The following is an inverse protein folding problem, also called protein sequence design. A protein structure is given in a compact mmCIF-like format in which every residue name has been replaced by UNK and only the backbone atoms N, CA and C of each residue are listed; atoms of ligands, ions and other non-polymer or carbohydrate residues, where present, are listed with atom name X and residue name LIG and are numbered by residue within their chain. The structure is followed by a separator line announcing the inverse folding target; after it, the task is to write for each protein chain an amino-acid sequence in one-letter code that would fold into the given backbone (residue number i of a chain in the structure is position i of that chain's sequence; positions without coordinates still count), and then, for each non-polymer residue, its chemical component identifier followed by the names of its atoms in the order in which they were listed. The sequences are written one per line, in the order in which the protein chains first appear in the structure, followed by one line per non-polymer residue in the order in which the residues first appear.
data_IF_661343970280
#
_entry.id   IF_661343970280
#
_cell.length_a   1.000
_cell.length_b   1.000
_cell.length_c   1.000
_cell.angle_alpha   90.00
_cell.angle_beta   90.00
_cell.angle_gamma   90.00
#
_symmetry.space_group_name_H-M   'P 1'
#
loop_
_entity.id
_entity.type
_entity.pdbx_description
1 polymer ?
#
# COMPACT_ATOMS: atom_id res chain seq x y z
N UNK A 1 -32.38 3.78 1.74
CA UNK A 1 -30.94 3.43 2.89
C UNK A 1 -30.36 4.10 2.25
N UNK A 2 -29.35 5.10 2.42
CA UNK A 2 -27.85 4.91 2.16
C UNK A 2 -27.00 4.45 2.78
N UNK A 3 -26.03 3.02 2.72
CA UNK A 3 -25.17 2.63 3.23
C UNK A 3 -23.40 3.12 3.15
N UNK A 4 -22.54 3.11 3.59
CA UNK A 4 -21.53 3.70 3.41
C UNK A 4 -20.60 2.60 3.43
N UNK A 5 -19.54 2.82 2.32
CA UNK A 5 -17.90 1.44 2.71
C UNK A 5 -17.45 1.47 3.70
N UNK A 6 -17.49 2.02 4.81
CA UNK A 6 -16.92 1.37 6.08
C UNK A 6 -18.18 0.80 6.46
N UNK A 7 -19.33 0.83 6.71
CA UNK A 7 -20.60 0.49 7.54
C UNK A 7 -20.19 -1.39 6.88
N UNK A 8 -20.60 -1.41 5.68
CA UNK A 8 -20.18 -3.01 4.75
C UNK A 8 -18.97 -3.21 4.76
N UNK A 9 -17.90 -2.46 5.20
CA UNK A 9 -16.72 -3.88 5.43
C UNK A 9 -16.72 -3.96 6.51
N UNK A 10 -17.19 -3.44 7.52
CA UNK A 10 -17.23 -3.63 9.08
C UNK A 10 -18.45 -4.76 9.03
N UNK A 11 -18.98 -4.85 8.50
CA UNK A 11 -20.74 -5.73 8.53
C UNK A 11 -19.79 -7.21 7.50
N UNK A 12 -18.66 -7.55 6.86
CA UNK A 12 -17.99 -8.49 5.78
C UNK A 12 -17.75 -9.15 7.25
N UNK A 13 -16.87 -8.22 7.66
CA UNK A 13 -15.42 -8.48 8.88
C UNK A 13 -16.19 -8.76 10.20
N UNK A 14 -17.33 -8.45 10.14
CA UNK A 14 -18.11 -9.29 11.29
C UNK A 14 -18.93 -10.72 11.37
N UNK A 15 -18.88 -10.74 9.90
CA UNK A 15 -19.44 -11.95 9.63
C UNK A 15 -18.27 -12.56 9.27
N UNK A 16 -16.95 -12.72 9.11
CA UNK A 16 -16.34 -13.50 8.62
C UNK A 16 -15.99 -13.44 6.92
N UNK A 17 -17.17 -12.69 5.96
CA UNK A 17 -17.38 -13.06 4.99
C UNK A 17 -16.50 -12.49 4.52
N UNK A 18 -15.73 -13.20 2.86
CA UNK A 18 -14.71 -12.50 1.55
C UNK A 18 -16.13 -11.40 0.79
N UNK A 19 -15.01 -10.55 -0.03
CA UNK A 19 -15.97 -9.95 -0.77
C UNK A 19 -16.46 -10.70 -2.15
N UNK A 20 -15.66 -11.65 -2.00
CA UNK A 20 -15.95 -12.66 -3.30
C UNK A 20 -17.30 -13.52 -2.92
N UNK A 21 -17.34 -13.88 -1.53
CA UNK A 21 -18.37 -14.88 -0.58
C UNK A 21 -19.92 -13.75 -1.16
N UNK A 22 -19.33 -12.83 -0.28
CA UNK A 22 -20.48 -11.34 -0.58
C UNK A 22 -21.25 -11.50 -1.66
N UNK A 23 -20.24 -10.91 -2.86
CA UNK A 23 -21.01 -11.28 -4.13
C UNK A 23 -21.60 -12.71 -4.65
N UNK A 24 -21.09 -13.81 -4.26
CA UNK A 24 -21.69 -15.06 -5.02
C UNK A 24 -23.13 -15.10 -4.03
N UNK A 25 -23.10 -14.61 -2.75
CA UNK A 25 -24.29 -14.76 -1.82
C UNK A 25 -25.56 -13.87 -2.19
N UNK A 26 -25.17 -12.97 -2.72
CA UNK A 26 -25.66 -11.66 -2.88
C UNK A 26 -26.22 -11.44 -4.01
N UNK A 27 -25.79 -12.12 -5.41
CA UNK A 27 -25.41 -11.78 -6.80
C UNK A 27 -24.92 -10.17 -7.18
N UNK A 28 -24.45 -9.31 -6.15
CA UNK A 28 -23.83 -8.19 -6.53
C UNK A 28 -22.73 -8.39 -6.93
N UNK A 29 -22.61 -7.56 -8.17
CA UNK A 29 -20.48 -7.27 -8.78
C UNK A 29 -20.23 -7.45 -8.03
N UNK A 30 -19.17 -8.45 -7.76
CA UNK A 30 -17.49 -8.55 -6.87
C UNK A 30 -16.85 -6.89 -7.48
N UNK A 31 -16.45 -6.51 -8.55
CA UNK A 31 -15.65 -5.37 -8.96
C UNK A 31 -16.96 -4.09 -8.36
N UNK A 32 -18.02 -4.15 -7.87
CA UNK A 32 -18.92 -2.98 -7.45
C UNK A 32 -18.53 -2.71 -6.48
N UNK A 33 -18.31 -3.87 -5.21
CA UNK A 33 -18.36 -4.16 -3.83
C UNK A 33 -17.04 -3.54 -3.93
N UNK A 34 -16.59 -4.45 -4.21
CA UNK A 34 -14.76 -3.41 -4.46
C UNK A 34 -14.26 -2.29 -4.42
N UNK A 35 -14.30 -1.58 -5.47
CA UNK A 35 -15.04 -0.14 -6.06
C UNK A 35 -15.60 0.51 -4.85
N UNK A 36 -16.49 0.08 -3.81
CA UNK A 36 -17.12 0.94 -3.03
C UNK A 36 -16.29 0.59 -2.11
N UNK A 37 -15.92 -0.37 -1.29
CA UNK A 37 -15.04 -0.47 0.02
C UNK A 37 -13.91 0.36 -0.47
N UNK A 38 -13.17 0.39 -1.64
CA UNK A 38 -12.25 0.86 -1.73
C UNK A 38 -11.70 2.53 -2.09
N UNK A 39 -13.64 2.91 -1.94
CA UNK A 39 -13.92 4.86 -2.14
C UNK A 39 -13.62 5.13 -3.92
N UNK A 40 -13.51 3.88 -4.55
CA UNK A 40 -13.65 4.06 -5.84
C UNK A 40 -14.81 4.79 -6.39
N UNK A 41 -15.93 4.32 -5.85
CA UNK A 41 -17.55 4.71 -5.95
C UNK A 41 -18.08 5.44 -4.50
N UNK A 42 -18.30 6.78 -4.66
CA UNK A 42 -18.86 7.08 -3.43
C UNK A 42 -20.14 6.40 -2.90
N UNK A 43 -20.85 5.75 -3.91
CA UNK A 43 -22.07 5.22 -3.74
C UNK A 43 -22.50 4.46 -4.40
N UNK A 44 -23.63 2.99 -3.87
CA UNK A 44 -23.82 2.20 -4.80
C UNK A 44 -25.03 2.26 -5.17
N UNK A 45 -26.22 1.79 -6.23
CA UNK A 45 -27.32 1.69 -6.72
C UNK A 45 -28.00 1.38 -5.94
N UNK A 46 -29.15 1.83 -5.67
CA UNK A 46 -30.27 1.22 -4.05
C UNK A 46 -30.78 0.36 -4.34
N UNK A 47 -30.71 -0.47 -5.44
CA UNK A 47 -31.31 -1.93 -4.94
C UNK A 47 -30.15 -2.61 -4.67
N UNK A 48 -28.73 -2.40 -4.64
CA UNK A 48 -27.97 -3.02 -4.38
C UNK A 48 -27.48 -2.45 -3.36
N UNK A 49 -27.95 -1.72 -2.25
CA UNK A 49 -27.80 -1.29 -1.13
C UNK A 49 -28.86 -2.14 -0.54
N UNK A 50 -30.21 -2.45 -0.64
CA UNK A 50 -31.24 -2.74 -0.04
C UNK A 50 -30.54 -4.16 0.41
N UNK A 51 -30.06 -4.82 -1.42
CA UNK A 51 -29.60 -6.06 -1.10
C UNK A 51 -29.02 -6.75 0.08
N UNK A 52 -27.95 -5.91 0.03
CA UNK A 52 -26.85 -5.82 1.12
C UNK A 52 -27.03 -5.64 2.75
N UNK A 53 -28.18 -4.90 2.68
CA UNK A 53 -29.04 -4.61 4.07
C UNK A 53 -29.74 -5.28 4.41
N UNK A 54 -30.72 -6.66 3.61
CA UNK A 54 -31.42 -7.58 4.26
C UNK A 54 -30.31 -8.63 3.70
N UNK A 55 -29.50 -8.92 3.28
CA UNK A 55 -28.69 -9.96 3.29
C UNK A 55 -27.69 -9.68 4.85
N UNK A 56 -27.17 -8.87 5.15
CA UNK A 56 -26.97 -8.77 6.61
C UNK A 56 -27.60 -8.74 7.68
N UNK A 57 -28.95 -8.05 7.57
CA UNK A 57 -29.84 -8.27 8.29
C UNK A 57 -30.11 -10.00 8.78
N UNK A 58 -30.33 -10.50 7.78
CA UNK A 58 -30.35 -11.74 8.35
C UNK A 58 -29.29 -13.10 9.04
N UNK A 59 -28.18 -12.21 9.15
CA UNK A 59 -27.01 -12.55 10.13
C UNK A 59 -26.84 -12.04 11.11
N UNK A 60 -27.96 -11.09 11.58
CA UNK A 60 -27.98 -10.62 12.97
C UNK A 60 -27.54 -9.06 12.49
N UNK A 61 -26.22 -9.14 11.56
CA UNK A 61 -25.72 -7.16 11.75
C UNK A 61 -26.77 -6.04 11.00
N UNK A 62 -27.01 -5.22 11.44
CA UNK A 62 -28.21 -3.96 11.46
C UNK A 62 -26.79 -3.04 10.61
N UNK A 63 -26.80 -2.64 9.12
CA UNK A 63 -26.05 -1.99 8.90
C UNK A 63 -27.03 -0.64 8.62
N UNK A 64 -27.82 0.03 9.52
CA UNK A 64 -28.21 1.33 9.94
C UNK A 64 -28.78 1.55 10.82
N UNK A 65 -28.14 0.99 11.95
CA UNK A 65 -27.99 1.51 12.85
C UNK A 65 -26.64 2.30 13.11
N UNK A 66 -27.35 4.14 13.09
CA UNK A 66 -26.57 4.87 13.52
C UNK A 66 -25.62 4.55 14.90
N UNK A 67 -24.56 3.95 15.01
CA UNK A 67 -24.00 3.76 16.10
C UNK A 67 -22.80 4.75 16.10
N UNK A 68 -23.44 6.09 15.93
CA UNK A 68 -23.11 7.30 16.31
C UNK A 68 -22.81 7.47 17.82
N UNK A 69 -22.22 7.07 18.62
CA UNK A 69 -22.62 7.25 19.88
C UNK A 69 -23.54 7.43 20.54
N UNK A 70 -23.78 6.34 21.82
CA UNK A 70 -24.65 6.39 22.89
C UNK A 70 -24.16 5.24 23.79
N UNK A 71 -23.38 5.87 25.10
CA UNK A 71 -23.13 4.93 25.51
C UNK A 71 -24.29 4.97 26.73
N UNK A 72 -25.10 2.95 26.51
CA UNK A 72 -25.27 2.55 27.81
C UNK A 72 -24.38 1.67 28.95
N UNK A 73 -24.41 2.90 29.83
CA UNK A 73 -24.19 2.32 30.85
C UNK A 73 -25.06 1.14 31.57
N UNK A 74 -24.84 0.23 31.28
CA UNK A 74 -24.78 -1.36 32.33
C UNK A 74 -23.71 -2.16 32.05
N UNK A 75 -23.06 -2.51 33.33
CA UNK A 75 -22.23 -3.36 33.89
C UNK A 75 -20.87 -3.82 33.07
N UNK A 76 -19.50 -3.78 33.64
CA UNK A 76 -18.37 -4.41 33.30
C UNK A 76 -19.02 -6.28 32.98
N UNK A 77 -19.03 -6.66 31.57
CA UNK A 77 -18.65 -7.80 31.05
C UNK A 77 -17.27 -7.85 30.17
N UNK A 78 -16.61 -7.86 30.79
CA UNK A 78 -14.92 -7.63 30.23
C UNK A 78 -15.08 -8.16 28.44
N UNK A 79 -15.54 -7.97 27.11
CA UNK A 79 -15.19 -7.99 26.54
C UNK A 79 -13.98 -8.17 26.31
N UNK A 80 -13.35 -8.96 25.44
CA UNK A 80 -11.58 -8.62 24.42
C UNK A 80 -11.88 -7.75 24.00
N UNK A 81 -11.14 -6.51 24.55
CA UNK A 81 -10.73 -5.48 23.56
C UNK A 81 -10.22 -6.00 22.11
N UNK A 82 -10.46 -5.96 20.94
CA UNK A 82 -10.34 -5.61 19.84
C UNK A 82 -8.73 -5.31 19.83
N UNK A 83 -8.00 -6.17 19.50
CA UNK A 83 -6.57 -5.95 19.14
C UNK A 83 -6.35 -5.18 17.95
N UNK A 84 -5.18 -4.02 18.44
CA UNK A 84 -4.56 -3.23 16.78
C UNK A 84 -4.65 -1.93 16.22
N UNK A 85 -6.21 -1.42 16.88
CA UNK A 85 -6.34 0.02 16.68
C UNK A 85 -5.58 0.56 17.73
N UNK A 86 -4.71 1.81 17.77
CA UNK A 86 -4.94 2.50 18.43
C UNK A 86 -6.26 3.38 18.42
N UNK A 87 -6.85 3.14 19.51
CA UNK A 87 -8.28 4.08 19.54
C UNK A 87 -7.71 5.62 19.30
N UNK A 88 -8.25 6.03 17.50
CA UNK A 88 -8.39 7.19 17.12
C UNK A 88 -9.46 7.34 17.64
N UNK A 89 -10.10 8.49 18.28
CA UNK A 89 -11.43 8.32 18.09
C UNK A 89 -12.50 8.13 17.03
N UNK A 90 -13.69 7.34 16.56
CA UNK A 90 -13.71 8.12 15.52
C UNK A 90 -14.30 9.65 15.57
N UNK A 91 -13.87 10.69 14.22
CA UNK A 91 -13.84 11.90 14.29
C UNK A 91 -12.91 13.02 14.35
N UNK A 92 -11.59 11.91 14.74
CA UNK A 92 -10.48 13.08 15.25
C UNK A 92 -9.36 12.57 13.91
N UNK A 93 -9.51 12.59 13.02
CA UNK A 93 -8.77 12.66 11.43
C UNK A 93 -8.74 14.33 11.29
N UNK A 94 -8.01 14.79 11.82
CA UNK A 94 -7.77 15.83 11.34
C UNK A 94 -6.94 16.05 10.23
N UNK A 95 -7.15 16.30 8.90
CA UNK A 95 -6.90 16.31 7.46
C UNK A 95 -5.37 16.95 7.55
N UNK A 96 -4.09 16.15 8.28
CA UNK A 96 -2.72 16.42 8.22
C UNK A 96 -2.19 15.65 7.03
N UNK A 97 -0.90 16.42 7.07
CA UNK A 97 -0.64 16.35 5.41
C UNK A 97 -0.63 15.24 4.31
N UNK A 98 -1.67 15.54 3.14
CA UNK A 98 -1.64 14.67 2.45
C UNK A 98 -0.31 14.12 1.69
N UNK A 99 -0.24 12.69 1.76
CA UNK A 99 0.87 11.33 1.48
C UNK A 99 1.24 12.21 -0.19
N UNK A 100 2.17 12.62 -0.58
CA UNK A 100 2.38 12.89 -2.04
C UNK A 100 3.10 11.79 -2.75
N UNK A 101 2.64 11.39 -3.99
CA UNK A 101 2.71 10.25 -4.64
C UNK A 101 3.86 10.99 -5.89
N UNK A 102 4.68 10.28 -6.21
CA UNK A 102 5.30 10.50 -7.30
C UNK A 102 4.62 10.58 -8.86
N UNK A 103 4.38 11.83 -9.49
CA UNK A 103 4.30 11.85 -10.74
C UNK A 103 4.85 11.44 -11.60
N UNK A 104 6.02 10.87 -11.53
CA UNK A 104 6.84 9.54 -11.93
C UNK A 104 5.78 8.02 -12.18
N UNK A 105 5.17 7.96 -11.79
CA UNK A 105 3.93 6.42 -11.46
C UNK A 105 2.62 7.01 -12.24
N UNK A 106 2.45 5.69 -13.04
CA UNK A 106 1.11 5.64 -14.04
C UNK A 106 0.52 5.70 -12.62
N UNK A 107 -0.97 5.57 -12.72
CA UNK A 107 -2.12 5.30 -11.70
C UNK A 107 -1.98 3.68 -11.64
N UNK A 108 -1.99 2.84 -12.55
CA UNK A 108 -1.77 1.45 -12.64
C UNK A 108 -0.52 1.31 -11.89
N UNK A 109 0.44 1.31 -11.70
CA UNK A 109 1.39 1.48 -10.73
C UNK A 109 1.36 1.58 -9.39
N UNK A 110 0.69 2.66 -9.33
CA UNK A 110 -0.31 3.23 -7.69
C UNK A 110 -0.97 2.14 -7.15
N UNK A 111 -2.22 2.22 -7.88
CA UNK A 111 -3.01 1.18 -8.08
C UNK A 111 -2.07 -0.48 -7.58
N UNK A 112 -1.17 -0.85 -8.30
CA UNK A 112 -0.98 -1.95 -8.23
C UNK A 112 0.07 -2.15 -6.84
N UNK A 113 1.19 -0.98 -6.80
CA UNK A 113 1.63 -1.05 -4.96
C UNK A 113 0.80 -1.00 -3.89
N UNK A 114 -0.29 -0.70 -3.68
CA UNK A 114 -1.55 -0.56 -2.55
C UNK A 114 -2.27 -1.99 -2.94
N UNK A 115 -2.31 -2.27 -3.79
CA UNK A 115 -3.13 -3.83 -4.06
C UNK A 115 -2.44 -4.67 -2.96
N UNK A 116 -0.63 -4.57 -3.49
CA UNK A 116 0.22 -5.36 -3.12
C UNK A 116 0.08 -4.88 -1.28
N UNK A 117 0.07 -3.97 -1.65
CA UNK A 117 0.09 -3.63 0.45
C UNK A 117 -1.09 -4.15 1.23
N UNK A 118 -2.29 -4.19 0.48
CA UNK A 118 -3.37 -4.40 0.87
C UNK A 118 -3.30 -6.60 1.22
N UNK A 119 -2.80 -7.28 0.37
CA UNK A 119 -2.51 -8.69 0.06
C UNK A 119 -1.62 -8.75 1.65
N UNK A 120 -0.20 -8.06 1.87
CA UNK A 120 0.66 -7.83 2.67
C UNK A 120 -0.14 -7.85 4.01
N UNK A 121 -0.75 -6.92 4.32
CA UNK A 121 -1.66 -6.82 5.84
C UNK A 121 -2.67 -7.85 5.55
N UNK A 122 -3.36 -8.17 4.88
CA UNK A 122 -4.01 -9.84 4.68
C UNK A 122 -3.02 -10.91 5.91
N UNK A 123 -1.96 -10.94 5.32
CA UNK A 123 -1.31 -12.16 5.41
C UNK A 123 -0.52 -11.61 6.47
N UNK A 124 0.00 -10.30 7.10
CA UNK A 124 0.78 -10.05 8.58
C UNK A 124 -0.58 -10.55 9.50
N UNK A 125 -1.72 -10.18 9.00
CA UNK A 125 -2.87 -9.93 10.32
C UNK A 125 -2.63 -11.48 10.54
N UNK A 126 -2.70 -12.57 9.53
CA UNK A 126 -3.02 -13.79 9.99
C UNK A 126 -1.54 -14.50 10.53
N UNK A 127 -0.36 -14.07 10.30
CA UNK A 127 0.46 -14.83 11.10
C UNK A 127 0.68 -13.43 12.41
N UNK A 128 0.30 -12.47 12.58
CA UNK A 128 0.27 -12.27 13.80
C UNK A 128 -0.98 -13.02 14.39
N UNK A 129 -1.96 -13.83 13.81
CA UNK A 129 -2.52 -14.65 14.84
C UNK A 129 -2.72 -15.96 14.98
N UNK A 130 -1.22 -16.30 14.50
CA UNK A 130 -0.90 -17.76 14.73
C UNK A 130 0.29 -17.73 16.13
N UNK A 131 -0.30 -18.89 16.77
CA UNK A 131 0.12 -19.80 18.19
C UNK A 131 1.97 -19.81 17.71
N UNK A 132 2.50 -19.23 18.74
CA UNK A 132 3.84 -19.23 18.63
C UNK A 132 4.65 -20.85 19.88
N UNK A 133 5.14 -21.53 18.97
CA UNK A 133 6.07 -22.57 19.72
C UNK A 133 7.33 -22.36 20.10
N UNK A 134 7.69 -23.36 21.38
CA UNK A 134 8.79 -23.22 21.69
C UNK A 134 9.27 -24.91 21.39
N UNK A 135 10.66 -24.73 20.81
CA UNK A 135 11.51 -26.09 20.68
C UNK A 135 11.57 -26.44 21.76
N UNK A 136 12.31 -27.51 21.76
CA UNK A 136 12.82 -28.65 22.91
C UNK A 136 14.05 -28.17 23.86
N UNK A 137 14.86 -27.63 22.93
CA UNK A 137 16.19 -27.32 23.84
C UNK A 137 16.14 -25.69 24.06
N UNK A 138 14.97 -25.14 23.99
CA UNK A 138 14.81 -23.90 24.56
C UNK A 138 14.65 -23.23 23.52
N UNK A 139 14.25 -22.41 22.62
CA UNK A 139 13.90 -21.49 21.23
C UNK A 139 12.79 -21.63 20.77
N UNK A 140 12.10 -20.79 19.98
CA UNK A 140 11.16 -21.00 18.71
C UNK A 140 11.50 -21.95 17.90
N UNK A 141 10.32 -22.81 18.06
CA UNK A 141 9.70 -23.85 16.37
C UNK A 141 11.14 -23.94 14.78
N UNK A 142 11.35 -23.80 14.15
CA UNK A 142 11.67 -23.53 13.26
C UNK A 142 10.87 -23.20 12.19
N UNK A 143 9.49 -23.66 12.40
CA UNK A 143 8.22 -22.73 11.35
C UNK A 143 7.89 -21.54 12.68
N UNK A 144 8.07 -21.54 13.74
CA UNK A 144 7.77 -20.19 14.45
C UNK A 144 9.13 -19.08 13.87
N UNK A 145 9.93 -19.27 13.66
CA UNK A 145 11.22 -18.71 13.41
C UNK A 145 11.09 -18.21 11.60
N UNK A 146 10.43 -19.28 10.80
CA UNK A 146 10.33 -18.99 9.16
C UNK A 146 8.68 -18.03 9.46
N UNK A 147 7.53 -17.87 10.22
CA UNK A 147 6.63 -17.34 10.00
C UNK A 147 7.03 -15.51 10.68
N UNK A 148 7.98 -15.64 11.75
CA UNK A 148 8.40 -14.55 12.21
C UNK A 148 9.47 -13.54 10.82
N UNK A 149 10.37 -14.78 10.23
CA UNK A 149 11.22 -13.89 8.76
C UNK A 149 9.72 -13.93 7.76
N UNK A 150 9.28 -14.13 7.51
CA UNK A 150 7.73 -13.88 6.67
C UNK A 150 7.19 -12.54 6.87
N UNK A 151 6.89 -12.66 8.56
CA UNK A 151 6.19 -11.47 8.76
C UNK A 151 6.78 -10.16 8.33
N UNK A 152 8.06 -10.11 8.75
CA UNK A 152 9.09 -9.12 9.19
C UNK A 152 9.20 -8.85 7.50
N UNK A 153 9.05 -9.25 6.68
CA UNK A 153 9.30 -9.70 5.35
C UNK A 153 8.05 -8.87 4.10
N UNK A 154 7.39 -9.25 4.72
CA UNK A 154 6.06 -8.33 4.37
C UNK A 154 6.01 -6.99 4.76
N UNK A 155 6.01 -7.17 6.23
CA UNK A 155 6.24 -5.38 6.64
C UNK A 155 7.12 -4.54 6.18
N UNK A 156 7.96 -4.95 5.64
CA UNK A 156 9.53 -4.59 4.97
C UNK A 156 9.30 -4.23 3.54
N UNK A 157 8.32 -5.13 2.98
CA UNK A 157 8.09 -4.81 1.50
C UNK A 157 7.06 -3.60 1.43
N UNK A 158 6.17 -3.60 2.11
CA UNK A 158 5.27 -2.10 2.58
C UNK A 158 5.77 -1.16 3.05
N UNK A 159 6.99 -1.35 3.97
CA UNK A 159 7.36 0.33 3.46
C UNK A 159 8.06 0.35 2.27
N UNK A 160 8.71 -0.89 1.65
CA UNK A 160 9.52 -0.28 0.59
C UNK A 160 8.27 0.15 -0.45
N UNK A 161 7.23 -0.32 -0.72
CA UNK A 161 6.03 -0.03 -1.77
C UNK A 161 5.71 1.61 -1.29
N UNK A 162 5.73 1.80 0.09
CA UNK A 162 5.23 3.24 0.43
C UNK A 162 6.63 4.08 -0.07
N UNK A 163 7.42 3.36 0.04
CA UNK A 163 8.79 4.72 -0.48
C UNK A 163 9.24 4.72 -1.49
N UNK A 164 8.81 3.26 -2.74
CA UNK A 164 8.26 3.53 -4.40
C UNK A 164 7.91 4.45 -4.37
N UNK A 165 5.92 4.60 -3.95
CA UNK A 165 5.04 5.49 -4.38
C UNK A 165 5.81 6.69 -4.09
N UNK A 166 6.44 7.61 -2.79
CA UNK A 166 7.23 8.65 -2.94
C UNK A 166 8.27 8.88 -3.68
N UNK A 167 8.46 8.38 -4.40
CA UNK A 167 9.35 7.99 -6.27
C UNK A 167 10.87 7.58 -5.47
N UNK A 168 11.21 6.82 -3.99
CA UNK A 168 12.20 6.13 -3.99
C UNK A 168 12.21 4.74 -4.12
N UNK A 169 12.74 4.19 -5.02
CA UNK A 169 12.85 2.69 -5.07
C UNK A 169 14.66 2.25 -4.54
N UNK A 170 14.56 1.76 -3.81
CA UNK A 170 15.76 1.06 -3.08
C UNK A 170 16.61 0.06 -3.95
N UNK A 171 15.60 -0.31 -5.30
CA UNK A 171 15.93 -1.50 -6.10
C UNK A 171 16.48 -0.96 -7.55
N UNK A 172 16.22 0.17 -7.44
CA UNK A 172 16.51 0.83 -9.37
C UNK A 172 18.02 0.83 -9.70
N UNK A 173 19.05 1.10 -8.83
CA UNK A 173 20.15 1.20 -9.08
C UNK A 173 21.08 -0.60 -8.92
N UNK A 174 20.42 -1.55 -8.70
CA UNK A 174 21.30 -2.97 -8.15
C UNK A 174 21.47 -3.74 -9.88
N UNK A 175 22.98 -3.91 -10.25
CA UNK A 175 23.46 -4.28 -11.35
C UNK A 175 23.27 -5.66 -11.56
N UNK A 176 22.31 -6.18 -11.97
CA UNK A 176 22.49 -7.42 -11.60
C UNK A 176 23.33 -8.88 -12.32
N UNK A 177 23.77 -8.10 -13.44
CA UNK A 177 25.46 -8.59 -13.37
C UNK A 177 26.73 -8.56 -13.08
N UNK A 178 26.30 -7.97 -11.69
CA UNK A 178 27.51 -8.42 -10.66
C UNK A 178 27.80 -9.30 -10.44
N UNK A 179 29.32 -9.52 -10.31
CA UNK A 179 29.44 -10.76 -9.60
C UNK A 179 29.54 -10.73 -8.27
N UNK A 180 29.43 -9.88 -7.07
CA UNK A 180 29.04 -9.93 -6.04
C UNK A 180 28.15 -9.43 -5.72
N UNK A 181 27.16 -10.61 -4.97
CA UNK A 181 25.75 -10.87 -4.14
C UNK A 181 25.85 -10.03 -3.40
N UNK A 182 24.81 -9.08 -3.02
CA UNK A 182 24.31 -8.05 -1.67
C UNK A 182 22.61 -8.36 -1.62
N UNK A 183 22.55 -7.78 -0.27
CA UNK A 183 21.29 -8.14 0.03
C UNK A 183 20.42 -7.28 -0.64
N UNK A 184 20.85 -6.40 -1.50
CA UNK A 184 19.54 -6.24 -2.30
C UNK A 184 19.56 -6.76 -3.67
N UNK A 185 20.63 -7.74 -4.40
CA UNK A 185 20.24 -8.64 -5.18
C UNK A 185 19.50 -9.69 -4.46
N UNK A 186 19.18 -10.23 -3.28
CA UNK A 186 18.52 -11.20 -2.38
C UNK A 186 16.86 -10.19 -2.22
N UNK A 187 17.03 -9.20 -2.16
CA UNK A 187 15.15 -8.59 -1.98
C UNK A 187 15.30 -8.50 -3.35
N UNK A 188 15.71 -8.33 -4.46
CA UNK A 188 14.87 -8.00 -6.02
C UNK A 188 14.47 -9.11 -6.54
N UNK A 189 15.14 -10.41 -5.98
CA UNK A 189 15.10 -12.00 -6.45
C UNK A 189 14.02 -12.15 -5.82
N UNK A 190 13.78 -11.85 -4.47
CA UNK A 190 12.44 -12.27 -3.68
C UNK A 190 11.07 -11.43 -4.16
N UNK A 191 11.39 -9.98 -4.40
CA UNK A 191 10.37 -8.55 -4.95
C UNK A 191 9.61 -9.84 -6.41
N UNK A 192 11.09 -9.96 -7.16
CA UNK A 192 10.14 -10.49 -8.64
C UNK A 192 9.60 -11.73 -8.26
N UNK A 193 9.89 -12.90 -7.62
CA UNK A 193 9.42 -14.21 -7.02
C UNK A 193 7.97 -13.98 -7.00
N UNK A 194 7.80 -12.95 -5.79
CA UNK A 194 6.42 -12.25 -5.05
C UNK A 194 5.50 -11.80 -6.25
N UNK A 195 6.56 -11.28 -7.91
CA UNK A 195 5.34 -10.54 -8.38
C UNK A 195 4.97 -8.96 -8.10
N UNK A 196 6.18 -8.80 -7.07
CA UNK A 196 5.93 -7.55 -6.75
C UNK A 196 6.14 -5.77 -7.47
N UNK A 197 5.64 -4.88 -7.11
CA UNK A 197 6.06 -3.94 -8.40
C UNK A 197 6.90 -3.36 -8.26
N UNK A 198 7.82 -3.60 -6.90
CA UNK A 198 9.14 -3.04 -6.91
C UNK A 198 10.08 -3.01 -7.88
N UNK A 199 10.27 -4.21 -8.90
CA UNK A 199 10.92 -4.60 -9.45
C UNK A 199 10.22 -4.22 -11.27
N UNK A 200 8.89 -3.43 -11.09
CA UNK A 200 8.55 -3.67 -12.55
C UNK A 200 8.88 -1.94 -12.64
N UNK A 201 9.58 -1.67 -14.06
CA UNK A 201 9.60 -0.42 -14.57
C UNK A 201 10.17 0.09 -14.32
N UNK A 202 12.22 0.48 -13.72
CA UNK A 202 12.06 1.52 -14.26
C UNK A 202 12.42 1.82 -15.30
N UNK A 203 11.37 3.07 -15.46
CA UNK A 203 10.99 3.76 -17.10
C UNK A 203 12.35 4.28 -17.16
N UNK A 204 13.03 3.70 -18.41
CA UNK A 204 14.45 4.31 -18.91
C UNK A 204 14.25 6.27 -19.03
N UNK A 205 13.70 6.91 -18.75
CA UNK A 205 13.94 8.21 -18.86
C UNK A 205 14.84 9.07 -18.05
N UNK A 206 15.89 8.68 -17.05
CA UNK A 206 16.34 9.48 -16.34
C UNK A 206 18.03 9.23 -16.88
N UNK A 207 17.75 8.53 -18.47
CA UNK A 207 19.22 8.41 -18.89
C UNK A 207 19.52 9.84 -20.03
N UNK A 208 18.42 10.46 -20.21
CA UNK A 208 18.89 11.71 -21.05
C UNK A 208 19.01 13.14 -20.32
N UNK A 209 18.93 13.17 -19.38
CA UNK A 209 19.74 14.78 -18.71
C UNK A 209 21.22 14.58 -18.37
N UNK A 210 22.33 13.34 -18.09
CA UNK A 210 23.77 13.41 -18.71
C UNK A 210 24.35 13.69 -19.73
N UNK A 211 23.55 14.44 -20.59
CA UNK A 211 23.89 14.39 -22.38
C UNK A 211 25.52 15.55 -22.16
N UNK A 212 26.35 15.79 -22.77
CA UNK A 212 27.82 16.43 -22.88
C UNK A 212 27.89 17.78 -22.03
N UNK A 213 28.10 17.98 -21.44
CA UNK A 213 29.75 18.52 -20.73
C UNK A 213 30.76 18.05 -21.40
N UNK A 214 30.54 18.41 -22.66
CA UNK A 214 31.87 18.94 -23.78
C UNK A 214 32.34 19.56 -23.14
N UNK A 215 33.92 19.35 -22.33
CA UNK A 215 34.38 21.34 -22.30
C UNK A 215 34.65 21.74 -23.50
N UNK A 216 34.75 22.59 -23.59
CA UNK A 216 35.45 23.55 -24.76
C UNK A 216 37.25 23.41 -25.15
N UNK A 217 37.26 23.42 -25.51
CA UNK A 217 38.78 23.36 -26.21
C UNK A 217 38.91 24.48 -26.28
N UNK A 218 40.49 25.14 -25.78
CA UNK A 218 41.17 26.24 -25.91
C UNK A 218 41.33 26.50 -26.92
N UNK A 219 40.66 27.37 -27.53
CA UNK A 219 41.19 28.25 -29.61
C UNK A 219 42.06 29.44 -28.97
N UNK A 220 43.13 29.40 -29.22
CA UNK A 220 43.32 30.43 -29.30
C UNK A 220 43.48 31.43 -30.61
N UNK A 221 43.04 32.59 -30.66
CA UNK A 221 42.34 33.09 -31.69
C UNK A 221 42.81 35.03 -31.42
N UNK A 222 43.77 35.33 -32.32
CA UNK A 222 44.62 36.69 -32.56
C UNK A 222 43.45 37.76 -32.37
N UNK A 223 43.41 39.00 -31.53
CA UNK A 223 42.82 40.01 -31.65
C UNK A 223 43.82 40.95 -31.62
N UNK A 224 44.56 41.41 -33.21
CA UNK A 224 44.50 42.39 -33.46
C UNK A 224 44.70 44.08 -33.24
N UNK A 225 45.54 44.47 -32.16
CA UNK A 225 45.59 45.70 -31.63
C UNK A 225 45.31 46.89 -33.00
N UNK A 226 44.38 47.64 -33.30
CA UNK A 226 44.87 49.20 -33.97
C UNK A 226 43.28 49.88 -33.54
N UNK A 227 43.52 50.84 -32.70
CA UNK A 227 43.01 52.05 -33.20
C UNK A 227 44.15 53.31 -33.45
N UNK A 228 43.89 54.31 -33.85
CA UNK A 228 43.29 55.01 -34.55
C UNK A 228 44.22 56.51 -35.01
N UNK A 229 43.59 56.85 -36.02
CA UNK A 229 43.98 57.83 -36.22
C UNK A 229 43.48 58.88 -36.18
N UNK A 230 44.11 60.21 -35.42
CA UNK A 230 44.56 61.37 -34.58
C UNK A 230 45.92 62.23 -35.05
N UNK A 231 45.88 63.03 -35.67
CA UNK A 231 45.04 64.07 -36.33
C UNK A 231 46.22 65.32 -36.61
N UNK A 232 45.95 65.93 -37.10
CA UNK A 232 46.58 67.67 -37.48
C UNK A 232 48.28 67.15 -38.76
#
# INVERSE_FOLDING_TARGET
MTITADQLRRARRTTGITQAKLAEDTGVNATLIKHFETFRINALPQSTQDTLVEYFKDKGVDLGADDAGKPTNDKPAISPVPRGSFPVPPGTVAPRMSFTISEKLTDEEVESALARMDENDEEISDLMRKVTAKGLLGGYTDETALDSQRLFGLMAENYMLFRYMQGTNFLADIDQNSKDETHAHLVQRKASDSGSPLVAQGSQDDADVRGDSKAPASSKAQTKSQPSQQGA
#
